data_IF_326275725912
#
_entry.id   IF_326275725912
#
_cell.length_a   1.000
_cell.length_b   1.000
_cell.length_c   1.000
_cell.angle_alpha   90.00
_cell.angle_beta   90.00
_cell.angle_gamma   90.00
#
_symmetry.space_group_name_H-M   'P 1'
#
loop_
_entity.id
_entity.type
_entity.pdbx_description
1 polymer ?
#
# COMPACT_ATOMS: atom_id res chain seq x y z
N UNK A 1 14.29 -14.46 -15.78
CA UNK A 1 13.73 -14.96 -14.48
C UNK A 1 14.03 -14.43 -13.15
N UNK A 2 14.33 -13.33 -12.93
CA UNK A 2 14.70 -12.33 -11.74
C UNK A 2 13.67 -12.35 -10.90
N UNK A 3 12.10 -12.55 -11.19
CA UNK A 3 11.26 -12.35 -10.59
C UNK A 3 10.90 -13.91 -9.68
N UNK A 4 11.22 -14.68 -9.98
CA UNK A 4 10.30 -16.27 -9.75
C UNK A 4 11.65 -16.68 -8.51
N UNK A 5 12.97 -16.41 -8.50
CA UNK A 5 13.52 -16.77 -7.52
C UNK A 5 13.30 -15.97 -6.05
N UNK A 6 13.37 -14.22 -6.76
CA UNK A 6 13.07 -13.35 -5.41
C UNK A 6 11.39 -13.53 -4.57
N UNK A 7 10.21 -14.21 -5.35
CA UNK A 7 9.65 -14.69 -4.86
C UNK A 7 9.21 -15.80 -4.68
N UNK A 8 9.73 -16.96 -4.92
CA UNK A 8 10.17 -18.35 -4.05
C UNK A 8 10.90 -18.33 -3.12
N UNK A 9 11.80 -17.17 -2.62
CA UNK A 9 12.73 -17.08 -1.58
C UNK A 9 11.94 -16.52 -0.78
N UNK A 10 10.91 -15.78 -0.60
CA UNK A 10 10.32 -15.01 -0.35
C UNK A 10 9.26 -16.02 0.39
N UNK A 11 8.23 -16.42 -0.37
CA UNK A 11 7.26 -17.26 -0.33
C UNK A 11 7.67 -18.66 0.73
N UNK A 12 8.63 -18.90 0.48
CA UNK A 12 9.55 -20.43 1.64
C UNK A 12 9.36 -19.39 3.10
N UNK A 13 10.16 -18.12 3.02
CA UNK A 13 10.40 -17.63 4.56
C UNK A 13 9.15 -17.04 5.10
N UNK A 14 8.09 -17.05 4.61
CA UNK A 14 7.16 -16.03 5.28
C UNK A 14 6.40 -16.82 6.37
N UNK A 15 6.20 -16.24 7.32
CA UNK A 15 4.62 -16.17 8.30
C UNK A 15 4.11 -16.22 7.79
N UNK A 16 3.04 -16.86 7.50
CA UNK A 16 1.42 -16.12 6.92
C UNK A 16 1.02 -15.48 8.80
N UNK A 17 0.52 -14.27 8.52
CA UNK A 17 0.25 -13.28 9.93
C UNK A 17 -1.48 -12.83 9.45
N UNK A 18 -2.08 -13.01 10.42
CA UNK A 18 -3.36 -11.95 9.75
C UNK A 18 -3.12 -10.40 9.18
N UNK A 19 -3.42 -9.75 8.44
CA UNK A 19 -3.15 -8.75 8.08
C UNK A 19 -4.37 -7.94 8.60
N UNK A 20 -4.35 -7.02 9.16
CA UNK A 20 -5.68 -6.05 10.02
C UNK A 20 -5.22 -4.58 9.87
N UNK A 21 -4.16 -4.30 10.16
CA UNK A 21 -3.18 -2.79 10.00
C UNK A 21 -1.96 -2.36 9.91
N UNK A 22 -1.27 -1.94 9.17
CA UNK A 22 0.35 -1.50 9.02
C UNK A 22 0.35 -0.21 8.34
N UNK A 23 1.27 0.75 9.17
CA UNK A 23 2.11 1.29 8.24
C UNK A 23 2.76 1.66 7.53
N UNK A 24 2.58 1.82 6.65
CA UNK A 24 3.44 1.67 5.43
C UNK A 24 4.12 2.92 4.78
N UNK A 25 5.18 2.95 4.21
CA UNK A 25 6.04 3.93 3.58
C UNK A 25 6.36 3.52 1.80
N UNK A 26 5.58 5.03 1.18
CA UNK A 26 5.52 4.42 -0.12
C UNK A 26 6.60 5.10 -0.68
N UNK A 27 7.42 4.85 -1.71
CA UNK A 27 8.40 5.43 -2.16
C UNK A 27 8.13 6.07 -3.41
N UNK A 28 7.49 7.30 -3.61
CA UNK A 28 7.04 8.06 -4.97
C UNK A 28 8.23 8.22 -5.98
N UNK A 29 8.74 8.24 -7.33
CA UNK A 29 9.57 8.66 -7.64
C UNK A 29 10.18 10.44 -7.43
N UNK A 30 8.85 10.53 -7.91
CA UNK A 30 8.13 12.81 -8.17
C UNK A 30 7.52 13.07 -6.99
N UNK A 31 7.28 12.33 -6.28
CA UNK A 31 6.71 13.45 -4.81
C UNK A 31 7.04 12.79 -3.52
N UNK A 32 8.01 11.69 -3.70
CA UNK A 32 8.63 11.41 -2.45
C UNK A 32 8.05 10.47 -1.69
N UNK A 33 8.60 10.07 -0.37
CA UNK A 33 7.94 9.46 0.72
C UNK A 33 6.37 9.95 0.97
N UNK A 34 5.66 8.65 1.17
CA UNK A 34 4.44 8.87 1.45
C UNK A 34 4.15 8.21 2.88
N UNK A 35 3.73 9.00 3.71
CA UNK A 35 3.24 7.79 4.88
C UNK A 35 1.79 7.42 4.76
N UNK A 36 1.12 5.98 4.74
CA UNK A 36 0.18 5.79 4.73
C UNK A 36 -0.25 4.24 5.90
N UNK A 37 -1.81 4.85 6.13
CA UNK A 37 -2.36 3.41 6.65
C UNK A 37 -2.85 2.34 5.86
N UNK A 38 -2.06 1.12 6.35
CA UNK A 38 -3.10 0.10 5.19
C UNK A 38 -3.80 -0.58 6.23
N UNK A 39 -5.00 -0.98 5.74
CA UNK A 39 -6.43 -1.60 6.22
C UNK A 39 -6.96 -2.23 5.27
N UNK A 40 -6.76 -3.70 5.75
CA UNK A 40 -7.68 -4.73 4.87
C UNK A 40 -8.72 -5.14 5.38
N UNK A 41 -9.72 -4.72 4.65
CA UNK A 41 -11.32 -4.70 5.62
C UNK A 41 -11.95 -5.68 4.65
N UNK A 42 -12.81 -6.43 5.51
CA UNK A 42 -13.25 -8.15 5.52
C UNK A 42 -14.99 -7.65 5.22
N UNK A 43 -15.68 -7.78 3.89
CA UNK A 43 -16.58 -7.69 3.60
C UNK A 43 -17.57 -8.52 4.16
N UNK A 44 -18.38 -8.49 4.99
CA UNK A 44 -19.37 -9.98 5.76
C UNK A 44 -20.23 -10.28 4.57
N UNK A 45 -20.45 -12.11 4.58
CA UNK A 45 -20.88 -12.80 3.80
C UNK A 45 -20.52 -12.48 2.12
N UNK A 46 -19.50 -11.83 1.67
CA UNK A 46 -19.22 -11.92 0.58
C UNK A 46 -16.96 -12.26 0.84
N UNK A 47 -16.90 -13.31 -0.20
CA UNK A 47 -15.34 -13.30 -0.26
C UNK A 47 -14.58 -12.33 -1.11
N UNK A 48 -14.71 -11.03 -0.46
CA UNK A 48 -14.36 -9.82 -0.59
C UNK A 48 -13.61 -9.55 0.26
N UNK A 49 -12.50 -9.23 -0.21
CA UNK A 49 -11.14 -7.84 0.96
C UNK A 49 -11.17 -6.83 0.07
N UNK A 50 -11.27 -5.29 0.60
CA UNK A 50 -11.06 -4.28 0.72
C UNK A 50 -9.08 -4.07 1.38
N UNK A 51 -8.46 -3.64 0.05
CA UNK A 51 -6.96 -3.29 0.50
C UNK A 51 -7.34 -1.52 1.05
N UNK A 52 -6.95 -0.66 1.76
CA UNK A 52 -7.28 0.77 1.64
C UNK A 52 -6.54 1.90 2.46
N UNK A 53 -5.88 2.45 1.25
CA UNK A 53 -4.49 3.04 1.73
C UNK A 53 -5.21 4.77 2.31
N UNK A 54 -4.78 4.82 3.58
CA UNK A 54 -5.18 6.31 4.03
C UNK A 54 -4.61 7.17 4.50
N UNK A 55 -3.81 8.42 4.87
CA UNK A 55 -3.19 9.39 5.24
C UNK A 55 -4.12 10.12 6.27
N UNK A 56 -3.45 10.71 7.58
CA UNK A 56 -3.36 11.30 8.56
C UNK A 56 -4.61 12.44 7.76
N UNK A 57 -5.55 12.97 8.51
CA UNK A 57 -6.25 14.45 8.20
C UNK A 57 -5.48 14.87 8.37
N UNK A 58 -5.38 16.17 7.51
CA UNK A 58 -4.78 17.86 7.74
C UNK A 58 -2.96 17.38 7.77
N UNK A 59 -2.34 16.32 7.46
CA UNK A 59 -0.87 15.70 7.02
C UNK A 59 -0.54 15.90 5.37
N UNK A 60 1.11 16.52 5.53
CA UNK A 60 1.59 17.02 4.61
C UNK A 60 1.32 15.38 4.27
N UNK A 61 1.02 14.22 3.95
CA UNK A 61 0.74 12.75 3.58
C UNK A 61 -0.45 12.81 2.71
N UNK A 62 -1.26 13.77 3.38
CA UNK A 62 -2.36 13.59 3.30
C UNK A 62 -2.48 14.73 1.50
N UNK A 63 -1.63 15.81 1.85
CA UNK A 63 -1.67 16.31 0.56
C UNK A 63 -0.88 15.59 -1.14
N UNK A 64 0.32 14.78 -0.29
CA UNK A 64 0.97 14.01 -1.41
C UNK A 64 -0.11 12.97 -2.03
N UNK A 65 -1.02 12.32 -1.03
CA UNK A 65 -1.98 11.21 -1.59
C UNK A 65 -3.10 11.55 -2.41
N UNK A 66 -3.38 13.30 -2.57
CA UNK A 66 -4.70 14.11 -2.87
C UNK A 66 -3.72 14.03 -4.30
N UNK A 67 -2.22 14.39 -4.02
CA UNK A 67 -1.40 15.29 -5.71
C UNK A 67 -1.53 13.92 -6.92
N UNK A 68 -1.54 12.72 -5.82
CA UNK A 68 -1.29 11.33 -6.60
C UNK A 68 -2.70 10.96 -7.20
N UNK A 69 -3.81 11.18 -6.75
CA UNK A 69 -4.58 10.86 -7.39
C UNK A 69 -5.13 11.93 -8.22
N UNK A 70 -4.65 13.35 -8.63
CA UNK A 70 -5.36 14.19 -9.35
C UNK A 70 -3.93 13.78 -10.48
N UNK A 71 -2.59 13.51 -10.49
CA UNK A 71 -1.60 13.17 -11.85
C UNK A 71 -2.21 11.82 -11.87
N UNK A 72 -2.79 10.74 -11.55
CA UNK A 72 -2.56 9.44 -11.61
C UNK A 72 -1.43 8.19 -11.65
N UNK A 73 -0.32 9.51 -11.08
CA UNK A 73 0.83 8.34 -10.88
C UNK A 73 1.91 8.46 -13.02
N UNK A 74 1.14 9.38 -13.38
CA UNK A 74 1.52 9.63 -14.08
C UNK A 74 2.67 10.33 -14.44
N UNK A 75 3.89 9.71 -14.75
CA UNK A 75 5.26 9.77 -15.07
C UNK A 75 5.07 10.88 -16.30
N UNK A 76 5.86 12.14 -15.92
CA UNK A 76 5.90 12.93 -17.71
C UNK A 76 6.34 12.30 -18.75
#
# INVERSE_FOLDING_TARGET
>A
MRGEDAFARLWTTATAAQHVTERKTIQHPEIGHIQLDCDVLIVPGADLRLVTYTAAASSSDAGKLALLRVTGGRIG
#
